data_IF_744732469871
#
_entry.id   IF_744732469871
#
_cell.length_a   1.000
_cell.length_b   1.000
_cell.length_c   1.000
_cell.angle_alpha   90.00
_cell.angle_beta   90.00
_cell.angle_gamma   90.00
#
_symmetry.space_group_name_H-M   'P 1'
#
loop_
_entity.id
_entity.type
_entity.pdbx_description
1 polymer ?
#
# COMPACT_ATOMS: atom_id res chain seq x y z
N UNK A 1 -9.97 25.28 -7.76
CA UNK A 1 -10.39 24.84 -7.01
C UNK A 1 -9.13 24.30 -6.38
N UNK A 2 -8.20 24.40 -4.54
CA UNK A 2 -7.29 23.32 -4.16
C UNK A 2 -8.07 22.17 -3.80
N UNK A 3 -7.43 21.15 -3.64
CA UNK A 3 -8.16 19.73 -2.79
C UNK A 3 -7.11 19.52 -1.27
N UNK A 4 -5.96 20.47 -0.97
CA UNK A 4 -5.09 20.49 -0.21
C UNK A 4 -5.94 20.45 1.38
N UNK A 5 -6.81 20.68 1.76
CA UNK A 5 -7.49 20.65 2.82
C UNK A 5 -8.49 19.45 2.55
N UNK A 6 -8.99 18.66 2.23
CA UNK A 6 -9.77 17.50 1.79
C UNK A 6 -9.72 16.19 2.47
N UNK A 7 -8.35 16.07 3.20
CA UNK A 7 -8.20 14.71 4.02
C UNK A 7 -7.91 15.16 5.23
N UNK A 8 -8.60 14.24 6.14
CA UNK A 8 -8.82 14.42 7.40
C UNK A 8 -8.92 13.02 7.97
N UNK A 9 -7.54 12.32 8.49
CA UNK A 9 -7.21 11.24 9.07
C UNK A 9 -8.34 10.71 9.72
N UNK A 10 -9.08 10.90 10.55
CA UNK A 10 -10.15 10.77 11.05
C UNK A 10 -11.61 10.12 10.42
N UNK A 11 -11.41 10.78 8.82
CA UNK A 11 -12.74 10.32 8.06
C UNK A 11 -12.19 9.68 6.94
N UNK A 12 -10.98 9.03 6.85
CA UNK A 12 -10.28 8.39 5.96
C UNK A 12 -9.49 6.50 6.64
N UNK A 13 -9.36 6.20 5.48
CA UNK A 13 -8.97 4.73 5.35
C UNK A 13 -7.94 4.64 4.52
N UNK A 14 -6.46 3.77 5.06
CA UNK A 14 -6.02 3.03 3.83
C UNK A 14 -6.50 1.83 3.67
N UNK A 15 -6.53 1.38 2.70
CA UNK A 15 -7.07 0.02 1.88
C UNK A 15 -5.80 -0.55 1.36
N UNK A 16 -5.22 -1.49 1.84
CA UNK A 16 -4.20 -2.29 1.06
C UNK A 16 -5.03 -3.61 0.35
N UNK A 17 -4.66 -3.81 -1.16
CA UNK A 17 -5.21 -4.73 -2.35
C UNK A 17 -4.39 -5.55 -2.80
N UNK A 18 -4.95 -6.82 -2.66
CA UNK A 18 -4.09 -7.87 -3.42
C UNK A 18 -2.47 -7.60 -3.29
N UNK A 19 -1.97 -7.50 -2.27
CA UNK A 19 -0.72 -7.34 -1.93
C UNK A 19 -0.44 -8.89 -1.24
N UNK A 20 -0.49 -10.09 -2.26
CA UNK A 20 -0.43 -11.05 -1.60
C UNK A 20 1.00 -12.22 -2.54
N UNK A 21 1.26 -13.08 -2.41
CA UNK A 21 2.94 -13.53 -3.10
C UNK A 21 1.92 -14.01 -4.59
N UNK A 22 1.08 -14.44 -4.98
CA UNK A 22 0.36 -14.58 -6.12
C UNK A 22 -0.02 -13.96 -6.88
N UNK A 23 0.06 -13.04 -6.86
CA UNK A 23 0.79 -11.34 -7.34
C UNK A 23 1.63 -10.28 -7.59
N UNK A 24 2.32 -11.20 -6.10
CA UNK A 24 3.63 -10.03 -5.74
C UNK A 24 5.07 -10.46 -5.79
N UNK A 25 5.30 -12.41 -6.15
CA UNK A 25 6.09 -13.33 -6.18
C UNK A 25 6.38 -13.64 -7.47
N UNK A 26 7.52 -13.85 -7.89
CA UNK A 26 7.98 -14.52 -8.91
C UNK A 26 7.54 -15.95 -9.26
N UNK A 27 7.46 -16.50 -8.17
CA UNK A 27 7.04 -17.86 -7.92
C UNK A 27 5.26 -17.97 -7.20
N UNK A 28 4.59 -16.89 -7.63
CA UNK A 28 3.40 -16.63 -7.31
C UNK A 28 2.42 -17.15 -8.81
N UNK A 29 1.36 -16.88 -8.58
CA UNK A 29 0.15 -17.28 -9.63
C UNK A 29 0.58 -16.89 -10.81
N UNK A 30 0.94 -15.05 -10.66
CA UNK A 30 1.14 -14.31 -11.78
C UNK A 30 2.83 -14.50 -12.81
N UNK A 31 3.32 -14.68 -11.72
CA UNK A 31 5.45 -14.84 -11.78
C UNK A 31 5.19 -16.04 -12.44
N UNK A 32 4.62 -16.98 -12.55
CA UNK A 32 4.72 -18.30 -13.05
C UNK A 32 4.05 -18.64 -14.22
N UNK A 33 3.03 -17.63 -14.48
CA UNK A 33 2.11 -17.55 -15.93
C UNK A 33 3.43 -16.09 -16.75
N UNK A 34 4.53 -15.64 -16.11
CA UNK A 34 5.78 -15.24 -17.10
C UNK A 34 5.15 -13.73 -17.13
N UNK A 35 4.08 -13.48 -16.24
CA UNK A 35 3.97 -11.80 -16.06
C UNK A 35 5.80 -10.84 -15.06
N UNK A 36 5.62 -10.01 -15.93
CA UNK A 36 6.58 -9.03 -15.06
C UNK A 36 6.20 -8.32 -13.24
N UNK A 37 6.44 -9.05 -12.45
CA UNK A 37 6.16 -9.07 -11.42
C UNK A 37 7.68 -7.60 -10.55
N UNK A 38 8.93 -7.57 -11.81
CA UNK A 38 9.93 -6.81 -10.92
C UNK A 38 9.32 -5.33 -10.30
N UNK A 39 8.29 -4.57 -10.67
CA UNK A 39 7.95 -3.50 -10.06
C UNK A 39 7.34 -3.53 -8.37
N UNK A 40 7.30 -4.74 -8.08
CA UNK A 40 6.40 -4.94 -6.97
C UNK A 40 7.40 -4.87 -5.62
N UNK A 41 8.37 -5.39 -6.10
CA UNK A 41 9.73 -5.37 -5.29
C UNK A 41 10.30 -3.64 -4.72
N UNK A 42 10.22 -3.16 -5.95
CA UNK A 42 10.40 -1.44 -5.85
C UNK A 42 9.36 -0.62 -5.34
N UNK A 43 8.25 -1.31 -5.13
CA UNK A 43 7.10 -0.57 -4.84
C UNK A 43 6.66 -1.27 -3.10
N UNK A 44 7.29 -2.03 -2.74
CA UNK A 44 6.83 -2.77 -1.33
C UNK A 44 7.88 -1.46 0.05
N UNK A 45 8.75 -0.90 0.39
CA UNK A 45 9.28 -0.10 1.02
C UNK A 45 8.16 1.36 1.47
N UNK A 46 7.92 1.43 0.16
CA UNK A 46 7.12 2.79 -0.04
C UNK A 46 5.42 2.70 0.76
N UNK A 47 4.98 1.16 0.16
CA UNK A 47 3.70 0.76 1.34
C UNK A 47 4.10 0.45 2.54
N UNK A 48 5.15 -0.06 3.23
CA UNK A 48 5.63 -0.36 4.39
C UNK A 48 5.17 0.62 5.22
N UNK A 49 6.03 1.60 4.37
CA UNK A 49 6.05 2.90 5.30
C UNK A 49 4.79 3.84 5.64
N UNK A 50 3.91 3.67 4.46
CA UNK A 50 2.62 4.41 4.13
C UNK A 50 1.51 3.68 5.52
N UNK A 51 1.66 2.40 5.71
CA UNK A 51 1.08 1.40 6.23
C UNK A 51 1.42 1.82 7.92
N UNK A 52 2.85 2.25 8.22
CA UNK A 52 3.35 2.32 9.03
C UNK A 52 2.83 3.95 9.78
N UNK A 53 3.27 4.71 8.99
CA UNK A 53 2.43 6.03 9.25
C UNK A 53 1.22 6.01 9.30
N UNK A 54 -0.07 5.05 8.57
CA UNK A 54 -1.27 5.66 8.71
C UNK A 54 -1.86 4.99 9.78
N UNK A 55 -0.97 3.87 10.76
CA UNK A 55 -0.99 3.01 12.00
C UNK A 55 -0.75 4.22 13.11
N UNK A 56 0.44 4.53 12.57
CA UNK A 56 0.60 6.08 13.75
C UNK A 56 -0.11 7.12 14.05
N UNK A 57 -0.58 7.68 13.17
CA UNK A 57 -1.80 8.34 12.85
C UNK A 57 -3.04 8.31 13.77
N UNK A 58 -3.39 7.05 13.65
CA UNK A 58 -4.62 6.35 14.56
C UNK A 58 -4.43 6.29 16.25
N UNK A 59 -3.15 6.60 16.90
CA UNK A 59 -3.21 6.56 17.75
C UNK A 59 -2.69 7.43 18.74
N UNK A 60 -2.60 9.00 17.53
CA UNK A 60 -2.00 10.00 18.23
C UNK A 60 -3.65 11.13 18.18
N UNK A 61 -4.42 10.86 19.10
CA UNK A 61 -5.52 11.06 19.92
C UNK A 61 -5.02 12.30 20.21
N UNK A 62 -5.51 13.52 19.92
CA UNK A 62 -5.50 14.80 20.64
C UNK A 62 -5.95 14.92 22.51
#
# INVERSE_FOLDING_TARGET
MSFINKIDPASTALIVVDVQNDFCSEEGALGIQGADVGMVKTMMPNLTELISEARDHKYRLS
#
